data_IF_183452024791
#
_entry.id   IF_183452024791
#
_cell.length_a   1.000
_cell.length_b   1.000
_cell.length_c   1.000
_cell.angle_alpha   90.00
_cell.angle_beta   90.00
_cell.angle_gamma   90.00
#
_symmetry.space_group_name_H-M   'P 1'
#
loop_
_entity.id
_entity.type
_entity.pdbx_description
1 polymer ?
#
# COMPACT_ATOMS: atom_id res chain seq x y z
N UNK A 1 -9.18 19.39 6.99
CA UNK A 1 -8.80 18.29 8.29
C UNK A 1 -6.87 18.37 8.44
N UNK A 2 -6.09 18.60 9.31
CA UNK A 2 -4.86 18.36 9.90
C UNK A 2 -4.23 17.71 10.02
N UNK A 3 -4.77 17.31 11.42
CA UNK A 3 -4.38 16.04 12.17
C UNK A 3 -6.00 15.29 13.10
N UNK A 4 -5.56 14.09 13.56
CA UNK A 4 -6.95 13.29 14.18
C UNK A 4 -7.45 14.40 15.25
N UNK A 5 -9.22 13.59 16.08
CA UNK A 5 -9.96 14.35 16.54
C UNK A 5 -8.59 13.46 18.04
N UNK A 6 -8.71 14.15 18.96
CA UNK A 6 -8.25 13.90 20.21
C UNK A 6 -8.54 12.50 21.18
N UNK A 7 -9.69 12.66 20.65
CA UNK A 7 -10.51 11.47 21.39
C UNK A 7 -10.46 10.06 21.04
N UNK A 8 -9.49 9.99 19.97
CA UNK A 8 -9.35 8.43 19.03
C UNK A 8 -8.53 7.78 19.63
N UNK A 9 -8.69 6.70 20.54
CA UNK A 9 -7.63 5.47 21.13
C UNK A 9 -7.94 4.15 21.30
N UNK A 10 -7.20 3.34 21.01
CA UNK A 10 -7.32 2.15 20.95
C UNK A 10 -7.97 1.47 22.30
N UNK A 11 -9.13 1.07 22.49
CA UNK A 11 -9.91 0.40 23.21
C UNK A 11 -9.58 -0.93 23.95
N UNK A 12 -8.77 -1.66 23.59
CA UNK A 12 -8.53 -3.18 23.69
C UNK A 12 -7.36 -2.43 24.21
N UNK A 13 -6.57 -3.57 25.42
CA UNK A 13 -5.14 -3.35 25.99
C UNK A 13 -4.08 -4.21 24.72
N UNK A 14 -3.09 -3.35 24.73
CA UNK A 14 -1.94 -4.25 23.92
C UNK A 14 -1.47 -5.06 24.43
N UNK A 15 -1.02 -6.28 23.38
CA UNK A 15 -0.02 -7.41 23.27
C UNK A 15 1.05 -6.90 23.86
N UNK A 16 1.77 -7.74 24.51
CA UNK A 16 3.18 -7.26 24.70
C UNK A 16 4.19 -6.93 23.59
N UNK A 17 4.04 -7.58 22.66
CA UNK A 17 4.69 -7.74 21.14
C UNK A 17 4.65 -6.02 20.75
N UNK A 18 2.80 -5.96 20.80
CA UNK A 18 2.35 -4.63 19.90
C UNK A 18 3.11 -3.69 21.09
N UNK A 19 3.33 -4.00 22.25
CA UNK A 19 3.00 -2.25 22.91
C UNK A 19 4.82 -2.20 22.82
N UNK A 20 5.84 -3.77 22.65
CA UNK A 20 6.92 -3.13 22.31
C UNK A 20 7.54 -2.47 20.74
N UNK A 21 6.55 -3.06 19.83
CA UNK A 21 7.21 -2.19 18.51
C UNK A 21 6.15 -0.51 18.73
N UNK A 22 5.59 -0.16 19.57
CA UNK A 22 5.19 0.67 19.90
C UNK A 22 5.86 1.90 20.45
N UNK A 23 6.34 1.36 21.80
CA UNK A 23 7.74 2.21 22.36
C UNK A 23 8.51 2.25 21.82
N UNK A 24 9.44 1.68 20.74
CA UNK A 24 10.41 1.76 20.12
C UNK A 24 10.27 2.39 18.74
N UNK A 25 8.56 2.88 18.22
CA UNK A 25 8.29 3.33 17.25
C UNK A 25 9.09 4.61 16.25
N UNK A 26 9.73 5.54 17.36
CA UNK A 26 10.22 6.82 16.63
C UNK A 26 11.39 6.41 16.21
N UNK A 27 11.76 5.71 16.67
CA UNK A 27 13.31 5.14 16.26
C UNK A 27 13.24 3.52 14.85
N UNK A 28 12.37 3.33 14.86
CA UNK A 28 12.00 2.90 13.51
C UNK A 28 11.35 3.71 12.86
N UNK A 29 10.99 4.69 12.49
CA UNK A 29 10.30 6.46 12.14
C UNK A 29 11.77 6.97 11.31
N UNK A 30 12.34 6.45 12.03
CA UNK A 30 13.90 7.95 12.14
C UNK A 30 14.35 7.90 10.40
N UNK A 31 13.96 6.53 9.46
CA UNK A 31 14.48 6.90 7.73
C UNK A 31 12.50 6.64 7.21
N UNK A 32 11.37 7.68 8.05
CA UNK A 32 10.43 7.48 7.25
C UNK A 32 10.07 6.31 6.85
N UNK A 33 10.20 4.99 7.34
CA UNK A 33 10.30 3.67 6.56
C UNK A 33 9.64 2.28 7.77
N UNK A 34 8.51 2.53 7.70
CA UNK A 34 8.27 1.00 8.88
C UNK A 34 7.85 -0.11 7.94
N UNK A 35 8.35 -1.48 8.02
CA UNK A 35 7.98 -2.62 7.56
C UNK A 35 8.18 -3.43 8.89
N UNK A 36 6.57 -3.86 9.10
CA UNK A 36 6.38 -4.83 10.12
C UNK A 36 6.07 -6.77 9.66
N UNK A 37 6.90 -7.12 10.25
CA UNK A 37 6.20 -8.84 9.76
C UNK A 37 6.06 -9.13 10.76
N UNK A 38 5.06 -10.35 10.59
CA UNK A 38 4.33 -10.95 12.17
C UNK A 38 3.21 -11.99 11.85
N UNK A 39 2.96 -13.27 11.99
CA UNK A 39 2.33 -14.28 11.48
C UNK A 39 0.38 -13.76 11.48
N UNK A 40 -0.15 -14.60 10.99
CA UNK A 40 -1.45 -14.13 10.32
C UNK A 40 -2.22 -14.08 12.00
N UNK A 41 -3.11 -12.90 12.43
CA UNK A 41 -3.92 -13.11 13.63
C UNK A 41 -2.80 -12.44 14.80
N UNK A 42 -1.85 -12.06 14.48
CA UNK A 42 -0.82 -11.33 15.43
C UNK A 42 -1.63 -10.28 15.69
N UNK A 43 -2.22 -9.47 14.67
CA UNK A 43 -3.31 -7.80 15.04
C UNK A 43 -2.47 -6.90 14.51
N UNK A 44 -1.99 -6.95 13.15
CA UNK A 44 -0.81 -6.37 12.03
C UNK A 44 -1.82 -4.81 11.73
N UNK A 45 -3.24 -5.36 11.29
CA UNK A 45 -3.99 -3.89 11.03
C UNK A 45 -4.38 -3.15 12.28
N UNK A 46 -4.59 -3.38 13.31
CA UNK A 46 -4.71 -2.53 14.68
C UNK A 46 -3.33 -1.90 14.87
N UNK A 47 -2.42 -2.48 14.68
CA UNK A 47 -1.13 -1.83 15.01
C UNK A 47 -0.95 -0.90 14.01
N UNK A 48 -1.20 -1.02 12.54
CA UNK A 48 -1.20 -0.21 11.54
C UNK A 48 -1.90 1.12 11.39
N UNK A 49 -3.16 0.84 12.01
CA UNK A 49 -4.11 2.18 12.76
C UNK A 49 -3.50 2.85 13.83
N UNK A 50 -2.80 2.33 15.00
CA UNK A 50 -2.36 2.79 15.80
C UNK A 50 -0.87 3.78 15.19
N UNK A 51 -0.41 3.00 13.88
CA UNK A 51 1.34 3.70 13.64
C UNK A 51 0.69 4.82 12.96
N UNK A 52 -0.79 5.28 12.31
CA UNK A 52 -1.46 5.84 11.39
C UNK A 52 -1.49 7.29 12.59
N UNK A 53 -2.55 6.95 13.80
CA UNK A 53 -2.66 8.00 15.02
C UNK A 53 -1.35 8.49 15.21
N UNK A 54 -0.21 7.93 15.77
CA UNK A 54 0.51 8.80 16.18
C UNK A 54 1.27 8.97 15.32
N UNK A 55 1.54 8.93 13.66
CA UNK A 55 2.23 9.69 12.95
C UNK A 55 1.01 11.32 12.60
N UNK A 56 -0.16 10.81 12.59
CA UNK A 56 -1.13 11.98 12.74
C UNK A 56 -0.85 12.92 10.85
N UNK A 57 -0.88 12.12 9.93
CA UNK A 57 -0.78 13.14 9.20
C UNK A 57 -2.21 12.27 8.26
N UNK A 58 -2.52 13.12 6.76
CA UNK A 58 -3.02 12.37 5.84
C UNK A 58 -2.99 10.95 4.97
N UNK A 59 -3.97 10.19 5.25
CA UNK A 59 -2.88 8.70 5.32
C UNK A 59 -3.97 8.01 4.17
N UNK A 60 -3.23 7.12 3.22
CA UNK A 60 -3.90 5.75 2.45
C UNK A 60 -3.38 4.67 2.76
N UNK A 61 -4.43 3.62 3.01
CA UNK A 61 -4.36 2.82 3.22
C UNK A 61 -4.79 1.50 1.78
N UNK A 62 -3.97 0.73 1.85
CA UNK A 62 -4.11 -0.32 0.37
C UNK A 62 -4.17 -1.62 0.74
N UNK A 63 -5.22 -1.85 0.65
CA UNK A 63 -5.76 -3.28 0.76
C UNK A 63 -5.48 -4.12 -0.60
N UNK A 64 -5.70 -5.33 -0.52
CA UNK A 64 -5.15 -5.90 -2.20
C UNK A 64 -7.06 -6.77 -2.62
N UNK A 65 -7.96 -6.28 -1.59
CA UNK A 65 -9.43 -6.76 -1.67
C UNK A 65 -10.38 -6.22 -0.98
N UNK A 66 -11.72 -5.99 -1.52
CA UNK A 66 -12.62 -4.90 -0.98
C UNK A 66 -12.85 -5.64 0.26
N UNK A 67 -12.92 -7.04 0.66
CA UNK A 67 -13.54 -7.13 1.94
C UNK A 67 -11.85 -6.94 2.46
N UNK A 68 -10.96 -6.79 2.12
CA UNK A 68 -9.70 -6.67 3.55
C UNK A 68 -9.83 -5.03 3.82
N UNK A 69 -10.45 -4.13 2.70
CA UNK A 69 -10.68 -2.70 2.82
C UNK A 69 -11.89 -2.49 3.63
N UNK A 70 -12.71 -3.16 3.61
CA UNK A 70 -13.95 -3.31 5.07
C UNK A 70 -13.62 -3.94 6.20
N UNK A 71 -12.59 -4.53 6.41
CA UNK A 71 -11.74 -4.98 7.93
C UNK A 71 -11.39 -4.02 8.38
N UNK A 72 -10.01 -2.94 7.08
CA UNK A 72 -9.96 -2.21 8.12
C UNK A 72 -10.71 -1.14 8.01
N UNK A 73 -12.13 -0.90 7.33
CA UNK A 73 -12.92 0.59 8.37
C UNK A 73 -13.22 -0.48 9.92
N UNK A 74 -13.94 -0.97 9.52
CA UNK A 74 -14.79 -1.62 10.25
C UNK A 74 -14.29 -1.90 11.50
N UNK A 75 -12.56 -2.46 11.55
CA UNK A 75 -11.93 -2.41 12.77
C UNK A 75 -11.69 -1.07 13.40
N UNK A 76 -11.04 -0.30 12.57
CA UNK A 76 -11.29 1.20 13.30
C UNK A 76 -12.46 1.53 13.77
N UNK A 77 -13.65 1.42 13.30
CA UNK A 77 -14.83 2.02 13.64
C UNK A 77 -15.30 1.23 15.03
N UNK A 78 -15.03 -0.01 15.02
CA UNK A 78 -15.54 -0.95 16.03
C UNK A 78 -14.22 -0.66 17.43
N UNK A 79 -12.67 -0.61 17.42
CA UNK A 79 -11.92 -0.41 17.93
C UNK A 79 -11.03 0.71 18.78
N UNK A 80 -11.41 1.60 17.38
CA UNK A 80 -10.89 3.01 18.52
C UNK A 80 -11.72 3.98 18.02
N UNK A 81 -12.92 4.31 17.14
CA UNK A 81 -14.09 5.10 17.15
C UNK A 81 -15.37 5.45 18.29
N UNK A 82 -15.43 3.86 18.46
CA UNK A 82 -16.99 3.28 19.28
C UNK A 82 -18.09 3.77 18.10
N UNK A 83 -17.92 4.18 16.77
CA UNK A 83 -18.69 4.64 16.07
C UNK A 83 -19.52 3.29 15.57
N UNK A 84 -20.44 3.57 15.05
CA UNK A 84 -21.49 2.45 14.09
C UNK A 84 -21.58 3.31 12.76
N UNK A 85 -21.08 4.48 12.44
CA UNK A 85 -21.04 5.23 11.49
C UNK A 85 -19.67 5.77 10.77
N UNK A 86 -19.30 5.79 9.52
CA UNK A 86 -18.24 5.90 9.05
C UNK A 86 -18.03 7.52 9.06
N UNK A 87 -17.00 7.97 9.99
CA UNK A 87 -17.02 9.93 9.87
C UNK A 87 -16.65 10.37 8.75
N UNK A 88 -17.11 11.81 8.03
CA UNK A 88 -17.12 12.16 6.52
C UNK A 88 -15.75 12.27 5.99
N UNK A 89 -14.81 12.58 7.55
CA UNK A 89 -13.21 12.65 7.41
C UNK A 89 -12.51 11.48 6.66
N UNK A 90 -13.24 10.36 6.59
CA UNK A 90 -12.49 9.03 6.12
C UNK A 90 -13.74 8.43 5.06
N UNK A 91 -12.63 8.09 3.79
CA UNK A 91 -13.25 7.95 2.60
C UNK A 91 -12.48 6.39 2.44
N UNK A 92 -13.73 5.72 1.28
CA UNK A 92 -13.72 4.43 1.36
C UNK A 92 -13.32 4.39 -0.48
N UNK A 93 -13.26 6.00 -1.47
CA UNK A 93 -12.87 5.92 -2.70
C UNK A 93 -12.23 6.68 -3.00
N UNK A 94 -10.94 6.42 -3.95
CA UNK A 94 -10.02 6.73 -4.24
C UNK A 94 -10.08 7.94 -4.66
N UNK A 95 -11.33 8.23 -5.96
CA UNK A 95 -11.75 9.27 -6.28
C UNK A 95 -12.23 10.49 -5.68
N UNK A 96 -12.67 10.07 -4.28
CA UNK A 96 -12.94 11.06 -3.36
C UNK A 96 -12.10 11.20 -1.98
N UNK A 97 -10.90 11.42 -2.09
CA UNK A 97 -10.21 11.27 -1.14
C UNK A 97 -10.55 11.84 0.09
N UNK A 98 -10.19 11.69 1.52
CA UNK A 98 -10.82 12.52 2.53
C UNK A 98 -9.04 12.11 3.69
N UNK A 99 -9.11 12.49 4.55
CA UNK A 99 -8.08 12.53 5.38
C UNK A 99 -7.45 11.41 5.95
N UNK A 100 -8.38 9.92 6.03
CA UNK A 100 -7.87 8.95 5.99
C UNK A 100 -9.12 8.41 5.06
N UNK A 101 -7.88 7.65 3.92
CA UNK A 101 -8.50 6.65 2.34
C UNK A 101 -8.15 5.52 2.52
N UNK A 102 -9.47 4.52 2.44
CA UNK A 102 -8.83 3.34 2.36
C UNK A 102 -9.57 2.81 0.98
N UNK A 103 -8.58 2.12 0.48
CA UNK A 103 -9.08 1.82 -0.73
C UNK A 103 -8.47 0.01 -1.38
N UNK A 104 -8.95 -0.57 -2.34
CA UNK A 104 -8.36 -1.58 -2.85
C UNK A 104 -7.71 -1.19 -3.70
N UNK A 105 -6.37 -1.94 -3.73
CA UNK A 105 -5.05 -1.95 -5.08
C UNK A 105 -5.52 -1.78 -6.59
N UNK A 106 -6.63 -2.61 -6.98
CA UNK A 106 -7.43 -2.91 -8.25
C UNK A 106 -7.89 -1.28 -8.44
N UNK A 107 -8.14 -0.57 -7.46
CA UNK A 107 -9.17 0.43 -7.85
C UNK A 107 -8.18 1.92 -7.75
N UNK A 108 -7.04 1.65 -7.09
CA UNK A 108 -5.87 2.31 -7.93
C UNK A 108 -5.30 2.16 -9.17
N UNK A 109 -4.85 0.80 -9.62
CA UNK A 109 -4.38 0.52 -10.61
C UNK A 109 -5.65 1.00 -11.94
N UNK A 110 -7.23 0.45 -11.51
CA UNK A 110 -7.67 1.04 -12.19
C UNK A 110 -7.91 3.03 -12.94
N UNK A 111 -7.64 3.54 -12.08
CA UNK A 111 -7.06 4.86 -12.34
C UNK A 111 -5.98 5.67 -13.04
N UNK A 112 -4.68 4.66 -12.95
CA UNK A 112 -3.58 4.60 -13.40
C UNK A 112 -3.99 4.48 -15.38
N UNK A 113 -4.40 3.27 -15.06
CA UNK A 113 -4.85 2.71 -16.68
C UNK A 113 -5.73 3.54 -17.78
N UNK A 114 -6.75 4.35 -16.57
CA UNK A 114 -7.85 5.59 -17.08
C UNK A 114 -7.09 6.83 -17.71
N UNK A 115 -5.91 7.09 -16.62
CA UNK A 115 -4.91 8.60 -16.91
C UNK A 115 -4.09 7.88 -18.09
N UNK A 116 -3.79 6.94 -18.18
CA UNK A 116 -3.08 6.03 -19.60
C UNK A 116 -3.69 5.91 -20.90
N UNK A 117 -4.78 6.00 -20.92
CA UNK A 117 -5.19 5.69 -21.60
C UNK A 117 -5.89 7.47 -22.16
N UNK A 118 -6.60 7.94 -21.33
CA UNK A 118 -6.99 9.83 -21.53
C UNK A 118 -5.70 10.39 -22.11
N UNK A 119 -4.40 10.53 -21.71
CA UNK A 119 -3.33 10.79 -21.90
C UNK A 119 -3.10 9.96 -23.92
N UNK A 120 -2.89 8.89 -23.67
CA UNK A 120 -3.09 8.43 -25.06
C UNK A 120 -4.06 9.04 -26.33
N UNK A 121 -5.48 9.06 -25.80
CA UNK A 121 -6.24 9.87 -26.67
C UNK A 121 -5.82 11.18 -26.95
N UNK A 122 -5.77 11.78 -25.73
CA UNK A 122 -5.39 13.43 -25.70
C UNK A 122 -3.54 13.19 -27.06
N UNK A 123 -2.92 12.59 -27.15
CA UNK A 123 -1.61 12.71 -27.90
C UNK A 123 -1.96 12.24 -29.04
N UNK A 124 -3.12 11.40 -29.54
CA UNK A 124 -3.68 11.04 -31.02
C UNK A 124 -4.63 12.39 -31.34
N UNK A 125 -5.36 13.10 -30.52
CA UNK A 125 -5.99 14.46 -30.81
C UNK A 125 -5.01 15.62 -31.18
N UNK A 126 -4.05 15.72 -30.26
CA UNK A 126 -2.91 17.05 -30.92
C UNK A 126 -2.32 15.99 -32.00
N UNK A 127 -2.68 16.23 -33.19
CA UNK A 127 -2.17 15.67 -34.63
C UNK A 127 -0.67 15.39 -34.40
N UNK A 128 -0.22 13.65 -34.55
CA UNK A 128 0.94 12.89 -34.94
C UNK A 128 1.96 12.93 -34.25
N UNK A 129 2.68 11.97 -34.03
CA UNK A 129 4.14 11.67 -32.84
C UNK A 129 5.41 11.66 -33.88
N UNK A 130 5.93 12.31 -33.31
CA UNK A 130 7.30 11.84 -34.28
C UNK A 130 8.43 10.85 -33.54
N UNK A 131 7.90 9.62 -33.48
CA UNK A 131 8.80 8.14 -33.93
C UNK A 131 10.15 8.32 -33.31
N UNK A 132 9.95 7.79 -32.20
CA UNK A 132 11.85 7.22 -31.54
C UNK A 132 11.30 5.82 -31.12
N UNK A 133 11.74 4.69 -31.30
CA UNK A 133 11.48 3.48 -31.13
C UNK A 133 12.39 3.10 -29.88
N UNK A 134 12.07 2.90 -28.35
CA UNK A 134 13.02 2.52 -27.77
C UNK A 134 12.55 1.40 -27.74
N UNK A 135 13.77 0.23 -27.99
CA UNK A 135 14.14 -1.26 -28.10
C UNK A 135 14.06 -1.86 -26.53
N UNK A 136 13.28 -2.49 -26.12
CA UNK A 136 13.78 -3.33 -25.52
C UNK A 136 14.91 -4.18 -25.61
N UNK A 137 15.97 -3.82 -24.86
CA UNK A 137 17.34 -4.62 -24.61
C UNK A 137 16.78 -5.81 -24.34
N UNK A 138 16.24 -7.16 -24.69
CA UNK A 138 15.87 -8.69 -24.26
C UNK A 138 17.35 -9.27 -24.83
N UNK A 139 18.33 -9.57 -24.12
CA UNK A 139 19.60 -10.27 -23.93
C UNK A 139 19.16 -11.37 -24.00
N UNK A 140 18.51 -12.31 -25.28
CA UNK A 140 18.78 -14.35 -25.46
C UNK A 140 20.28 -14.31 -26.17
N UNK A 141 20.96 -14.84 -25.00
CA UNK A 141 22.39 -15.48 -25.59
C UNK A 141 21.99 -17.22 -25.58
N UNK A 142 21.93 -16.93 -27.21
CA UNK A 142 21.47 -18.26 -28.08
C UNK A 142 22.91 -19.34 -27.36
N UNK A 143 21.97 -20.88 -27.45
CA UNK A 143 22.70 -21.85 -27.15
C UNK A 143 23.52 -21.92 -28.19
N UNK A 144 24.81 -22.85 -28.11
CA UNK A 144 25.85 -23.26 -29.54
C UNK A 144 25.64 -25.18 -28.83
N UNK A 145 25.50 -25.52 -29.72
CA UNK A 145 25.87 -27.38 -29.52
C UNK A 145 27.02 -27.72 -29.51
N UNK A 146 27.42 -28.67 -28.81
CA UNK A 146 27.75 -30.53 -29.20
C UNK A 146 29.61 -29.95 -29.13
N UNK A 147 30.54 -30.75 -28.52
CA UNK A 147 31.58 -30.89 -28.81
C UNK A 147 32.17 -31.90 -27.50
N UNK A 148 32.26 -33.64 -27.65
CA UNK A 148 33.09 -34.20 -27.57
C UNK A 148 34.63 -33.79 -26.71
N UNK A 149 34.40 -34.85 -25.27
CA UNK A 149 35.85 -34.85 -24.89
C UNK A 149 36.01 -35.56 -23.36
N UNK A 150 36.59 -36.54 -23.80
CA UNK A 150 36.98 -37.47 -22.49
C UNK A 150 38.31 -36.80 -21.38
N UNK A 151 38.42 -37.13 -20.34
CA UNK A 151 39.35 -37.34 -19.36
C UNK A 151 39.00 -36.91 -18.27
N UNK A 152 38.96 -37.74 -16.96
CA UNK A 152 39.77 -38.83 -16.29
C UNK A 152 40.96 -37.71 -15.29
N UNK A 153 40.65 -37.74 -13.93
CA UNK A 153 41.45 -38.23 -13.38
C UNK A 153 41.24 -37.51 -11.60
N UNK A 154 41.63 -38.36 -10.54
CA UNK A 154 41.99 -38.39 -9.41
C UNK A 154 41.09 -37.64 -8.53
#
# INVERSE_FOLDING_TARGET
MRRFPDDISFIPPWRRYQRRVLENLDRHLENRHLHLVAPPGSGKTVLGLEVMLRVNKPTIILAPTLTIKEQWLQRFLELFLKANEKPEWISTHIKQPAFVTITADQALHSLFEKETEEAEVFKMKAGKPCRAPWKRASSAKKKEPIGFGRSSWM
#
